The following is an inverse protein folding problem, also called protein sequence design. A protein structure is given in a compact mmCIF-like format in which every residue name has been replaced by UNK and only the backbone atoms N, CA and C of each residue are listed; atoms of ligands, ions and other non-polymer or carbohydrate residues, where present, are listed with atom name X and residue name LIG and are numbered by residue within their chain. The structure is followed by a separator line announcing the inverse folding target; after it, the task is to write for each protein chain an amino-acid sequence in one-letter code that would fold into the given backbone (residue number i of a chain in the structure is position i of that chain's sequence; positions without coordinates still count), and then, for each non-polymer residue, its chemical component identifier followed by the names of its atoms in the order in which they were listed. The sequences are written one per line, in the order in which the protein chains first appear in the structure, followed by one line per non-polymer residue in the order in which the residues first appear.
data_IF_884101856643
#
_entry.id   IF_884101856643
#
_cell.length_a   1.000
_cell.length_b   1.000
_cell.length_c   1.000
_cell.angle_alpha   90.00
_cell.angle_beta   90.00
_cell.angle_gamma   90.00
#
_symmetry.space_group_name_H-M   'P 1'
#
loop_
_entity.id
_entity.type
_entity.pdbx_description
1 polymer ?
#
# COMPACT_ATOMS: atom_id res chain seq x y z
N UNK A 1 8.86 2.75 -0.29
CA UNK A 1 8.84 4.68 0.02
C UNK A 1 9.09 4.58 1.36
N UNK A 2 9.74 5.36 1.92
CA UNK A 2 10.10 5.25 3.60
C UNK A 2 10.38 6.85 3.73
N UNK A 3 9.87 7.41 4.87
CA UNK A 3 10.22 8.86 5.20
C UNK A 3 9.10 9.35 6.31
N UNK A 4 9.70 10.45 7.37
CA UNK A 4 8.89 10.86 7.75
C UNK A 4 7.38 11.60 7.61
N UNK A 5 7.25 11.73 5.82
CA UNK A 5 6.46 12.23 5.29
C UNK A 5 5.24 11.06 4.80
N UNK A 6 5.84 9.95 4.98
CA UNK A 6 4.84 8.27 4.34
C UNK A 6 3.63 8.19 5.55
N UNK A 7 2.33 9.01 5.19
CA UNK A 7 1.31 8.41 5.73
C UNK A 7 0.76 7.55 4.75
N UNK A 8 0.29 5.92 5.67
CA UNK A 8 0.05 5.23 5.57
C UNK A 8 -1.83 5.22 5.25
N UNK A 9 -2.90 4.94 4.63
CA UNK A 9 -4.06 5.27 5.03
C UNK A 9 -4.80 4.05 4.69
N UNK A 10 -4.52 2.94 5.67
CA UNK A 10 -5.02 1.80 5.85
C UNK A 10 -6.80 1.62 6.26
N UNK A 11 -7.53 0.91 5.28
CA UNK A 11 -9.09 0.94 5.58
C UNK A 11 -8.88 -0.52 5.52
N UNK A 12 -10.15 -0.85 6.19
CA UNK A 12 -10.83 -2.29 6.85
C UNK A 12 -11.91 -2.22 7.52
N UNK A 13 -12.94 -3.17 7.15
CA UNK A 13 -14.82 -3.24 7.55
C UNK A 13 -14.71 -3.56 9.01
N UNK A 14 -12.98 -4.17 9.68
CA UNK A 14 -13.51 -5.41 11.15
C UNK A 14 -12.98 -3.99 11.86
N UNK A 15 -13.39 -3.93 13.10
CA UNK A 15 -13.13 -3.21 14.09
C UNK A 15 -11.72 -3.67 15.12
N UNK A 16 -11.74 -5.23 14.83
CA UNK A 16 -10.44 -5.90 15.50
C UNK A 16 -9.00 -5.31 14.78
N UNK A 17 -9.41 -5.45 12.92
CA UNK A 17 -8.43 -4.61 12.24
C UNK A 17 -8.43 -3.78 12.39
N UNK A 18 -9.52 -2.59 12.64
CA UNK A 18 -8.51 -1.33 13.16
C UNK A 18 -8.08 -1.01 14.27
N UNK A 19 -8.16 -1.61 15.36
CA UNK A 19 -7.49 -1.20 16.70
C UNK A 19 -5.86 -2.32 16.50
N UNK A 20 -5.37 -3.27 15.70
CA UNK A 20 -4.54 -4.07 14.98
C UNK A 20 -3.47 -2.95 14.20
N UNK A 21 -4.19 -2.37 13.12
CA UNK A 21 -3.40 -1.41 12.35
C UNK A 21 -3.02 -0.15 12.97
N UNK A 22 -4.44 0.19 14.49
CA UNK A 22 -3.66 1.54 15.04
C UNK A 22 -2.70 0.96 16.16
N UNK A 23 -2.16 -0.25 16.61
CA UNK A 23 -1.15 -0.67 17.26
C UNK A 23 0.20 -0.77 16.66
N UNK A 24 0.20 -0.73 15.11
CA UNK A 24 1.56 -0.77 14.21
C UNK A 24 1.80 0.52 14.57
N UNK A 25 1.39 1.41 15.06
CA UNK A 25 1.97 2.57 15.64
C UNK A 25 3.31 2.93 16.84
N UNK A 26 2.71 1.42 17.66
CA UNK A 26 3.54 1.69 18.51
C UNK A 26 4.73 0.67 18.32
N UNK A 27 4.93 0.14 17.17
CA UNK A 27 6.12 -1.18 16.89
C UNK A 27 7.02 -0.41 16.19
N UNK A 28 8.29 -0.69 17.24
CA UNK A 28 9.68 -0.12 17.04
C UNK A 28 10.73 -1.34 16.09
N UNK A 29 11.22 -1.32 14.82
CA UNK A 29 11.92 -2.15 14.56
C UNK A 29 13.34 -1.40 14.81
N UNK A 30 14.39 -2.59 14.76
CA UNK A 30 15.89 -1.93 14.89
C UNK A 30 16.10 -2.04 13.32
N UNK A 31 17.25 -1.60 13.05
CA UNK A 31 18.27 -1.48 11.77
C UNK A 31 18.27 -2.45 11.37
N UNK A 32 18.21 -4.02 12.02
CA UNK A 32 18.81 -5.06 11.34
C UNK A 32 17.21 -5.61 10.90
N UNK A 33 15.85 -5.80 11.76
CA UNK A 33 14.69 -6.18 11.44
C UNK A 33 14.53 -5.29 9.52
N UNK A 34 14.52 -4.15 9.90
CA UNK A 34 14.48 -3.00 8.51
C UNK A 34 15.38 -3.81 7.48
N UNK A 35 16.15 -4.07 7.49
CA UNK A 35 17.42 -4.74 6.64
C UNK A 35 16.76 -6.08 6.42
N UNK A 36 16.47 -7.01 7.17
CA UNK A 36 15.84 -8.35 7.34
C UNK A 36 14.65 -8.61 6.58
N UNK A 37 13.31 -7.51 6.86
CA UNK A 37 12.03 -7.16 5.97
C UNK A 37 12.02 -7.14 4.43
N UNK A 38 13.52 -6.03 4.26
CA UNK A 38 13.55 -5.70 2.92
C UNK A 38 14.05 -6.50 1.72
N UNK A 39 14.71 -7.42 2.73
CA UNK A 39 16.07 -8.17 2.02
C UNK A 39 15.10 -9.02 1.51
N UNK A 40 13.63 -9.88 2.36
CA UNK A 40 12.40 -10.65 2.20
C UNK A 40 11.22 -9.71 0.96
N UNK A 41 10.98 -8.80 1.44
CA UNK A 41 10.32 -8.25 0.28
C UNK A 41 11.21 -8.08 -1.17
N UNK A 42 12.49 -7.55 -1.21
CA UNK A 42 13.21 -7.48 -2.79
C UNK A 42 13.34 -9.60 -3.30
N UNK A 43 13.22 -9.94 -2.41
CA UNK A 43 13.73 -11.86 -2.67
C UNK A 43 12.00 -12.04 -3.50
N UNK A 44 11.31 -11.51 -2.71
CA UNK A 44 9.32 -11.96 -3.17
C UNK A 44 9.11 -11.97 -4.60
N UNK A 45 8.66 -12.79 -5.43
CA UNK A 45 8.63 -13.10 -6.61
C UNK A 45 7.15 -12.27 -6.79
N UNK A 46 7.12 -11.17 -7.47
CA UNK A 46 5.47 -10.33 -7.67
C UNK A 46 5.27 -10.68 -8.94
N UNK A 47 4.26 -11.72 -8.83
CA UNK A 47 3.50 -11.94 -10.00
C UNK A 47 2.38 -11.37 -10.40
N UNK A 48 2.22 -10.89 -11.53
CA UNK A 48 1.11 -10.40 -12.46
C UNK A 48 0.95 -8.60 -12.25
N UNK A 49 0.78 -8.25 -13.69
CA UNK A 49 0.44 -6.76 -13.43
C UNK A 49 -0.70 -6.40 -12.42
N UNK A 50 -0.61 -4.66 -12.37
CA UNK A 50 -1.77 -4.14 -11.35
C UNK A 50 -2.95 -4.04 -11.91
N UNK A 51 -3.20 -4.59 -13.02
CA UNK A 51 -4.58 -4.86 -13.70
C UNK A 51 -4.53 -5.94 -14.66
N UNK A 52 -5.53 -7.15 -14.82
CA UNK A 52 -5.23 -7.50 -15.89
C UNK A 52 -5.41 -6.87 -17.33
N UNK A 53 -4.95 -7.58 -18.35
CA UNK A 53 -4.74 -6.31 -19.35
C UNK A 53 -5.72 -5.44 -19.94
N UNK A 54 -6.99 -6.64 -20.21
CA UNK A 54 -8.91 -6.23 -20.22
C UNK A 54 -8.73 -5.11 -19.43
N UNK A 55 -8.47 -4.65 -18.52
CA UNK A 55 -9.07 -3.91 -17.45
C UNK A 55 -8.08 -2.56 -17.65
N UNK A 56 -6.97 -2.59 -17.86
CA UNK A 56 -6.10 -1.45 -18.10
C UNK A 56 -6.33 -0.69 -18.97
N UNK A 57 -7.25 -0.27 -20.01
CA UNK A 57 -8.31 0.27 -20.56
C UNK A 57 -9.07 1.24 -19.97
N UNK A 58 -9.74 0.53 -18.64
CA UNK A 58 -10.84 1.31 -17.91
C UNK A 58 -10.48 1.85 -16.78
N UNK A 59 -8.82 2.21 -16.19
CA UNK A 59 -8.55 3.16 -15.32
C UNK A 59 -8.33 4.28 -15.46
N UNK A 60 -8.41 4.49 -16.57
CA UNK A 60 -8.62 6.17 -17.05
C UNK A 60 -10.30 6.41 -17.46
N UNK A 61 -10.82 7.21 -16.56
CA UNK A 61 -11.81 7.44 -17.02
C UNK A 61 -11.74 9.43 -17.15
N UNK A 62 -11.98 9.48 -18.78
CA UNK A 62 -12.14 10.93 -18.92
C UNK A 62 -13.19 11.41 -17.81
N UNK A 63 -13.38 12.54 -17.82
CA UNK A 63 -14.54 12.90 -17.11
C UNK A 63 -14.82 14.19 -18.17
N UNK A 64 -16.20 14.70 -18.25
CA UNK A 64 -17.09 15.35 -18.86
C UNK A 64 -16.77 16.89 -18.46
N UNK A 65 -15.84 17.61 -19.93
CA UNK A 65 -15.93 19.07 -20.03
C UNK A 65 -16.56 19.52 -19.02
N UNK A 66 -15.77 20.37 -18.65
CA UNK A 66 -16.39 21.48 -17.68
C UNK A 66 -17.28 22.36 -17.80
N UNK A 67 -18.73 22.29 -17.39
CA UNK A 67 -19.81 23.45 -18.04
C UNK A 67 -19.51 24.68 -17.69
N UNK A 68 -19.60 25.40 -18.41
CA UNK A 68 -18.68 26.90 -18.56
C UNK A 68 -19.35 27.51 -17.35
#
# INVERSE_FOLDING_TARGET
AQGDDFIPIPGTSKIKNLEENAGAAQVKLSKEEIIEIRDACEKADVQGDRYPPQFSAHVFGDSAPKKN
#
